data_IF_089376244602
#
_entry.id   IF_089376244602
#
_cell.length_a   1.000
_cell.length_b   1.000
_cell.length_c   1.000
_cell.angle_alpha   90.00
_cell.angle_beta   90.00
_cell.angle_gamma   90.00
#
_symmetry.space_group_name_H-M   'P 1'
#
loop_
_entity.id
_entity.type
_entity.pdbx_description
1 polymer ?
#
# COMPACT_ATOMS: atom_id res chain seq x y z
N UNK A 1 -6.22 -6.33 67.30
CA UNK A 1 -5.28 -5.59 67.45
C UNK A 1 -3.85 -5.68 66.76
N UNK A 2 -3.27 -5.83 66.22
CA UNK A 2 -3.65 -5.06 64.24
C UNK A 2 -3.65 -5.66 63.56
N UNK A 3 -4.34 -5.30 62.41
CA UNK A 3 -4.39 -5.73 61.15
C UNK A 3 -3.24 -4.83 60.04
N UNK A 4 -2.52 -5.48 59.36
CA UNK A 4 -1.52 -4.61 58.60
C UNK A 4 -2.12 -5.06 57.32
N UNK A 5 -2.43 -3.69 56.95
CA UNK A 5 -2.63 -3.49 55.06
C UNK A 5 -1.41 -3.33 54.40
N UNK A 6 -0.86 -4.00 53.82
CA UNK A 6 0.36 -3.74 52.68
C UNK A 6 -0.49 -3.27 51.54
N UNK A 7 -0.27 -1.45 51.19
CA UNK A 7 -0.58 -1.22 50.12
C UNK A 7 0.24 -1.54 48.83
N UNK A 8 -0.49 -2.29 48.19
CA UNK A 8 0.44 -2.23 46.89
C UNK A 8 0.28 -1.03 45.61
N UNK A 9 1.57 -0.72 45.05
CA UNK A 9 1.61 0.70 44.41
C UNK A 9 1.59 -0.01 43.12
N UNK A 10 0.20 0.06 42.29
CA UNK A 10 0.12 -0.02 40.66
C UNK A 10 1.57 1.00 40.05
N UNK A 11 1.93 0.62 39.29
CA UNK A 11 2.91 1.70 38.54
C UNK A 11 1.96 2.02 37.50
N UNK A 12 1.18 2.42 37.24
CA UNK A 12 0.97 2.76 35.63
C UNK A 12 1.82 3.08 34.69
N UNK A 13 2.54 2.11 34.36
CA UNK A 13 3.28 1.67 32.89
C UNK A 13 2.36 3.21 31.71
N UNK A 14 3.07 4.53 32.00
CA UNK A 14 2.63 4.86 30.64
C UNK A 14 3.29 4.42 29.06
N UNK A 15 3.14 3.28 28.87
CA UNK A 15 3.20 2.80 27.13
C UNK A 15 2.68 4.16 26.57
N UNK A 16 3.60 4.51 25.60
CA UNK A 16 3.70 5.52 24.97
C UNK A 16 3.30 4.56 23.69
N UNK A 17 1.44 5.21 23.38
CA UNK A 17 1.62 4.82 22.62
C UNK A 17 1.85 5.06 20.62
N UNK A 18 2.89 4.38 20.61
CA UNK A 18 3.21 4.56 19.11
C UNK A 18 2.26 4.13 18.38
N UNK A 19 1.50 4.82 16.94
CA UNK A 19 1.21 4.47 16.36
C UNK A 19 1.94 3.76 15.36
N UNK A 20 1.35 2.28 15.45
CA UNK A 20 1.77 1.55 14.41
C UNK A 20 2.23 2.09 13.41
N UNK A 21 3.02 1.74 12.64
CA UNK A 21 3.58 1.88 11.24
C UNK A 21 2.14 1.79 10.28
N UNK A 22 1.37 1.91 9.85
CA UNK A 22 0.22 1.67 8.78
C UNK A 22 0.78 2.38 7.38
N UNK A 23 -0.16 1.31 6.56
CA UNK A 23 0.07 1.84 4.87
C UNK A 23 -1.26 1.70 4.61
N UNK A 24 -1.54 2.71 3.47
CA UNK A 24 -2.57 2.81 2.96
C UNK A 24 -2.56 2.61 1.42
N UNK A 25 -3.41 2.31 0.34
CA UNK A 25 -3.49 2.63 -0.97
C UNK A 25 -4.22 3.36 -1.14
N UNK A 26 -4.26 4.67 -1.94
CA UNK A 26 -4.98 5.33 -2.47
C UNK A 26 -5.88 5.37 -3.83
N UNK A 27 -5.51 4.99 -4.86
CA UNK A 27 -5.98 4.41 -6.17
C UNK A 27 -5.98 3.24 -6.46
N UNK A 28 -5.28 2.41 -5.36
CA UNK A 28 -5.66 1.00 -5.32
C UNK A 28 -5.75 0.59 -4.04
N UNK A 29 -7.03 -0.10 -3.71
CA UNK A 29 -6.99 -0.59 -2.28
C UNK A 29 -7.04 -1.89 -2.38
N UNK A 30 -6.62 -2.54 -1.35
CA UNK A 30 -7.17 -4.22 -0.81
C UNK A 30 -8.84 -4.59 -1.16
N UNK A 31 -8.82 -5.56 -2.04
CA UNK A 31 -10.21 -6.33 -2.01
C UNK A 31 -10.84 -6.11 -3.56
N UNK A 32 -10.07 -4.37 -4.25
CA UNK A 32 -10.73 -4.09 -5.24
C UNK A 32 -10.43 -4.22 -6.51
N UNK A 33 -10.81 -4.11 -7.17
CA UNK A 33 -10.92 -4.19 -9.06
C UNK A 33 -10.85 -3.35 -9.93
N UNK A 34 -8.92 -2.98 -10.29
CA UNK A 34 -9.54 -1.48 -11.19
C UNK A 34 -9.29 -2.02 -13.06
N UNK A 35 -9.56 -1.17 -13.63
CA UNK A 35 -9.03 -1.31 -15.31
C UNK A 35 -7.60 -0.70 -15.87
N UNK A 36 -6.92 -1.02 -16.67
CA UNK A 36 -5.62 -1.21 -16.70
C UNK A 36 -6.21 -1.29 -18.75
N UNK A 37 -4.97 0.08 -19.15
CA UNK A 37 -5.37 -0.13 -20.65
C UNK A 37 -4.34 -1.01 -20.88
N UNK A 38 -4.77 -2.21 -22.13
CA UNK A 38 -3.95 -3.04 -22.98
C UNK A 38 -2.63 -2.20 -23.88
N UNK A 39 -3.52 -0.72 -24.16
CA UNK A 39 -2.43 -0.38 -25.34
C UNK A 39 -1.66 0.81 -24.99
N UNK A 40 -1.27 0.92 -23.75
CA UNK A 40 -0.17 1.69 -23.12
C UNK A 40 1.21 1.27 -22.80
N UNK A 41 2.06 1.84 -23.08
CA UNK A 41 3.78 1.58 -22.63
C UNK A 41 4.06 2.10 -21.87
N UNK A 42 2.88 2.69 -20.88
CA UNK A 42 3.50 3.36 -19.41
C UNK A 42 3.77 2.39 -18.80
N UNK A 43 4.57 2.60 -17.35
CA UNK A 43 4.74 1.70 -16.28
C UNK A 43 3.52 1.47 -15.82
N UNK A 44 3.21 0.20 -14.93
CA UNK A 44 2.17 0.36 -14.25
C UNK A 44 2.88 1.11 -12.97
N UNK A 45 1.90 1.89 -12.23
CA UNK A 45 1.60 2.75 -11.03
C UNK A 45 0.28 2.57 -10.57
N UNK A 46 1.03 2.50 -8.77
CA UNK A 46 0.43 2.98 -8.15
C UNK A 46 0.71 3.68 -6.63
N UNK A 47 -0.46 4.44 -6.02
CA UNK A 47 -0.11 5.27 -5.13
C UNK A 47 -0.33 5.05 -3.97
N UNK A 48 0.20 5.49 -2.69
CA UNK A 48 0.33 4.57 -1.31
C UNK A 48 0.60 6.17 -0.14
N UNK A 49 0.12 5.76 1.04
CA UNK A 49 0.82 7.12 2.20
C UNK A 49 0.78 6.07 3.29
N UNK A 50 1.60 6.65 4.22
CA UNK A 50 2.26 6.27 5.38
C UNK A 50 1.96 6.74 6.21
N UNK A 51 1.56 6.18 7.70
CA UNK A 51 1.11 7.06 8.82
C UNK A 51 2.07 6.33 10.18
N UNK A 52 2.17 7.52 11.34
CA UNK A 52 3.02 6.14 12.77
C UNK A 52 4.74 5.74 12.20
N UNK A 53 5.18 6.03 10.70
CA UNK A 53 6.10 5.64 10.61
C UNK A 53 7.44 6.31 10.89
N UNK A 54 8.82 5.70 11.25
CA UNK A 54 9.95 6.28 11.54
C UNK A 54 10.66 6.75 9.93
N UNK A 55 11.69 7.16 9.93
CA UNK A 55 12.45 7.51 8.79
C UNK A 55 12.77 6.57 8.31
N UNK A 56 12.11 5.80 7.58
CA UNK A 56 12.96 4.85 6.11
C UNK A 56 12.35 5.18 4.90
N UNK A 57 12.27 3.73 4.60
CA UNK A 57 12.30 3.32 3.03
C UNK A 57 11.53 1.91 2.58
N UNK A 58 10.19 1.85 2.34
CA UNK A 58 9.92 0.55 2.11
C UNK A 58 10.64 -0.03 0.46
N UNK A 59 10.15 -0.70 0.24
CA UNK A 59 10.52 -2.05 -1.05
C UNK A 59 9.40 -2.44 -1.51
N UNK A 60 9.17 -2.35 -2.38
CA UNK A 60 8.15 -2.76 -2.92
C UNK A 60 8.06 -3.62 -4.03
N UNK A 61 6.94 -4.49 -3.77
CA UNK A 61 7.14 -5.82 -4.50
C UNK A 61 5.97 -5.90 -5.27
N UNK A 62 6.12 -6.07 -6.49
CA UNK A 62 4.53 -6.41 -7.37
C UNK A 62 4.62 -7.99 -7.62
N UNK A 63 3.31 -8.30 -7.14
CA UNK A 63 3.51 -9.78 -7.30
C UNK A 63 2.22 -10.62 -8.43
N UNK A 64 2.41 -11.26 -9.10
CA UNK A 64 1.58 -11.87 -10.67
C UNK A 64 0.40 -12.63 -10.29
N UNK A 65 -0.22 -12.90 -10.80
CA UNK A 65 -1.16 -13.90 -10.75
C UNK A 65 -0.42 -15.60 -10.78
N UNK A 66 0.70 -15.37 -10.94
CA UNK A 66 1.22 -16.90 -10.88
C UNK A 66 2.41 -16.94 -9.93
N UNK A 67 2.13 -15.99 -9.60
CA UNK A 67 3.01 -15.58 -7.92
C UNK A 67 4.12 -15.48 -7.89
N UNK A 68 4.85 -15.22 -9.22
CA UNK A 68 6.07 -14.31 -9.45
C UNK A 68 6.68 -12.93 -8.98
N UNK A 69 7.72 -12.91 -8.78
CA UNK A 69 7.59 -11.28 -8.17
C UNK A 69 8.46 -9.86 -8.44
N UNK A 70 8.04 -9.14 -9.06
CA UNK A 70 9.34 -8.19 -9.35
C UNK A 70 9.41 -6.58 -8.43
N UNK A 71 10.86 -6.11 -8.29
CA UNK A 71 10.91 -5.22 -7.65
C UNK A 71 10.13 -3.78 -8.38
N UNK A 72 9.71 -3.23 -7.67
CA UNK A 72 9.23 -1.90 -8.17
C UNK A 72 10.21 -0.65 -7.26
N UNK A 73 9.82 0.31 -7.50
CA UNK A 73 10.44 1.96 -6.96
C UNK A 73 10.30 1.71 -5.44
N UNK A 74 10.97 2.21 -4.90
CA UNK A 74 10.96 2.22 -3.63
C UNK A 74 10.28 3.47 -3.27
N UNK A 75 10.03 3.59 -1.81
CA UNK A 75 9.15 4.99 -1.70
C UNK A 75 9.32 5.17 0.03
N UNK A 76 9.34 6.66 0.65
CA UNK A 76 9.72 6.88 1.77
C UNK A 76 8.73 6.76 2.61
N UNK A 77 8.87 6.24 3.77
CA UNK A 77 7.63 6.08 5.09
C UNK A 77 7.53 7.54 5.25
N UNK A 78 8.25 8.38 5.87
CA UNK A 78 7.76 10.07 5.86
C UNK A 78 7.76 11.20 4.68
N UNK A 79 7.46 11.84 5.28
CA UNK A 79 6.32 12.47 5.98
C UNK A 79 5.02 11.43 6.08
N UNK A 80 4.11 11.69 7.06
CA UNK A 80 2.99 10.78 7.49
C UNK A 80 1.97 11.60 6.15
N UNK A 81 0.94 10.87 5.21
CA UNK A 81 0.03 10.97 4.48
C UNK A 81 0.67 11.84 3.67
N UNK A 82 1.84 11.55 2.85
CA UNK A 82 2.57 12.21 1.66
C UNK A 82 1.96 10.85 0.68
N UNK A 83 1.52 11.61 -0.36
CA UNK A 83 1.20 10.36 -1.58
C UNK A 83 2.60 10.20 -2.07
N UNK A 84 2.83 9.08 -2.24
CA UNK A 84 4.00 8.15 -2.65
C UNK A 84 3.66 7.22 -3.61
N UNK A 85 4.46 7.28 -4.64
CA UNK A 85 4.03 6.70 -6.23
C UNK A 85 4.97 5.32 -6.35
N UNK A 86 4.29 4.38 -6.29
CA UNK A 86 5.51 3.15 -6.05
C UNK A 86 5.15 2.94 -8.07
N UNK A 87 6.32 2.71 -8.58
CA UNK A 87 6.49 2.88 -10.17
C UNK A 87 6.97 0.72 -10.22
N UNK A 88 6.09 0.03 -11.35
CA UNK A 88 6.57 -1.33 -11.95
C UNK A 88 7.02 -0.99 -12.58
N UNK A 89 8.43 -0.76 -13.45
CA UNK A 89 8.80 -0.29 -14.88
C UNK A 89 9.00 -1.58 -15.70
N UNK A 90 9.36 -2.49 -15.21
CA UNK A 90 9.45 -3.95 -16.09
C UNK A 90 7.48 -4.55 -16.35
N UNK A 91 6.73 -3.89 -15.73
CA UNK A 91 5.57 -4.32 -16.03
C UNK A 91 4.82 -2.79 -16.41
N UNK A 92 4.82 -2.35 -18.12
CA UNK A 92 4.05 -1.30 -19.25
C UNK A 92 2.78 -2.60 -18.98
N UNK A 93 2.04 -1.05 -18.59
CA UNK A 93 0.36 -1.49 -18.78
C UNK A 93 -0.22 -2.57 -20.06
N UNK A 94 0.97 -2.15 -21.09
CA UNK A 94 0.53 -3.56 -22.44
C UNK A 94 1.11 -4.99 -22.07
N UNK A 95 2.12 -5.23 -21.04
CA UNK A 95 2.36 -6.28 -20.73
C UNK A 95 1.44 -7.00 -19.77
N UNK A 96 0.87 -6.48 -18.83
CA UNK A 96 -0.22 -7.17 -17.85
C UNK A 96 -1.35 -7.39 -18.00
N UNK A 97 -2.16 -8.31 -17.53
CA UNK A 97 -3.24 -9.28 -18.02
C UNK A 97 -4.04 -9.62 -16.87
N UNK A 98 -5.05 -9.42 -17.09
CA UNK A 98 -6.44 -9.57 -15.85
C UNK A 98 -6.30 -10.52 -14.47
N UNK A 99 -6.30 -10.49 -13.80
CA UNK A 99 -6.53 -11.75 -12.48
C UNK A 99 -5.93 -11.00 -11.70
N UNK A 100 -5.40 -11.66 -10.39
CA UNK A 100 -5.39 -11.62 -8.66
C UNK A 100 -3.99 -11.31 -8.90
N UNK A 101 -3.57 -9.46 -8.40
CA UNK A 101 -2.15 -9.06 -7.80
C UNK A 101 -1.68 -8.91 -7.00
N UNK A 102 -1.02 -8.78 -6.32
CA UNK A 102 -0.57 -8.12 -5.32
C UNK A 102 0.87 -6.99 -5.09
N UNK A 103 0.39 -6.24 -4.00
CA UNK A 103 1.93 -5.48 -3.84
C UNK A 103 2.28 -5.71 -2.29
N UNK A 104 3.35 -6.13 -1.98
CA UNK A 104 4.05 -6.56 -0.68
C UNK A 104 4.51 -5.08 -0.66
N UNK A 105 4.80 -4.66 0.93
CA UNK A 105 5.53 -3.63 0.95
C UNK A 105 6.05 -3.80 2.30
N UNK A 106 7.94 -3.76 2.37
CA UNK A 106 8.80 -4.00 3.57
C UNK A 106 9.39 -3.19 3.68
N UNK A 107 9.24 -2.97 4.98
CA UNK A 107 10.65 -1.88 5.53
C UNK A 107 11.27 -2.43 7.08
N UNK A 108 12.29 -1.76 7.26
CA UNK A 108 12.93 -1.66 8.85
C UNK A 108 12.53 -1.16 9.72
N UNK A 109 12.13 0.25 9.14
CA UNK A 109 11.10 1.02 9.82
C UNK A 109 11.80 1.73 10.70
N UNK A 110 12.73 2.13 10.03
CA UNK A 110 14.36 2.84 10.54
C UNK A 110 14.90 2.24 11.85
N UNK A 111 14.99 0.98 12.16
CA UNK A 111 15.59 0.22 13.14
C UNK A 111 14.58 0.12 14.45
N UNK A 112 13.00 0.42 14.00
CA UNK A 112 12.04 0.22 14.84
C UNK A 112 11.19 -1.05 14.68
N UNK A 113 10.12 -0.72 15.13
CA UNK A 113 9.16 -2.27 14.37
C UNK A 113 8.76 -2.22 13.10
N UNK A 114 9.69 -3.33 12.03
CA UNK A 114 9.12 -3.34 10.89
C UNK A 114 8.19 -3.61 10.55
N UNK A 115 8.15 -3.64 9.16
CA UNK A 115 6.95 -3.62 7.86
C UNK A 115 6.44 -4.53 7.22
N UNK A 116 5.88 -5.12 7.09
CA UNK A 116 5.45 -6.18 5.69
C UNK A 116 3.97 -5.80 6.02
N UNK A 117 3.19 -5.11 4.77
CA UNK A 117 2.14 -5.17 4.53
C UNK A 117 2.05 -5.81 2.93
N UNK A 118 0.74 -6.57 2.87
CA UNK A 118 0.23 -7.12 1.48
C UNK A 118 -1.08 -6.78 1.39
N UNK A 119 -1.31 -5.96 -0.44
CA UNK A 119 -2.52 -5.26 -0.57
C UNK A 119 -2.71 -6.42 -1.64
N UNK A 120 -4.05 -6.91 -1.79
CA UNK A 120 -4.43 -8.01 -2.79
C UNK A 120 -5.30 -6.95 -3.73
N UNK A 121 -5.42 -6.79 -5.42
CA UNK A 121 -5.85 -6.68 -5.73
C UNK A 121 -6.00 -7.35 -7.42
N UNK A 122 -7.65 -6.99 -8.10
CA UNK A 122 -7.56 -8.08 -9.08
C UNK A 122 -7.33 -6.65 -10.41
N UNK A 123 -6.82 -7.03 -11.70
CA UNK A 123 -6.50 -6.05 -12.22
C UNK A 123 -7.74 -6.51 -13.56
N UNK A 124 -8.52 -5.36 -14.36
CA UNK A 124 -9.08 -6.12 -15.77
C UNK A 124 -8.54 -4.95 -16.74
N UNK A 125 -7.43 -5.99 -17.64
CA UNK A 125 -6.92 -5.22 -18.12
C UNK A 125 -7.78 -5.98 -20.00
N UNK A 126 -7.75 -4.56 -20.46
CA UNK A 126 -8.51 -4.60 -21.98
C UNK A 126 -8.25 -2.83 -22.70
N UNK A 127 -8.90 -3.17 -23.54
CA UNK A 127 -8.76 -2.06 -24.42
C UNK A 127 -10.48 -1.43 -24.24
N UNK A 128 -9.91 0.18 -23.53
CA UNK A 128 -11.08 0.91 -23.15
C UNK A 128 -12.12 1.07 -24.30
N UNK A 129 -13.43 1.21 -24.44
CA UNK A 129 -14.42 1.63 -25.14
C UNK A 129 -15.06 3.30 -25.24
N UNK A 130 -14.85 4.19 -26.22
CA UNK A 130 -15.47 5.09 -26.06
C UNK A 130 -16.47 5.47 -27.02
N UNK A 131 -17.57 5.84 -25.95
CA UNK A 131 -18.89 6.38 -26.68
C UNK A 131 -19.09 7.70 -26.51
N UNK A 132 -19.39 7.93 -27.74
CA UNK A 132 -19.60 9.60 -27.78
C UNK A 132 -21.49 9.87 -28.31
N UNK A 133 -21.47 10.96 -26.59
CA UNK A 133 -23.11 11.11 -26.99
C UNK A 133 -22.80 12.68 -27.30
N UNK A 134 -23.48 13.41 -28.43
CA UNK A 134 -24.16 13.89 -28.43
C UNK A 134 -25.44 14.81 -28.30
N UNK A 135 -25.31 15.54 -26.90
CA UNK A 135 -26.82 16.04 -26.30
C UNK A 135 -27.22 16.76 -27.41
N UNK A 136 -28.67 16.39 -27.73
CA UNK A 136 -30.01 16.88 -28.49
C UNK A 136 -30.77 18.01 -27.85
N UNK A 137 -30.71 19.32 -27.85
CA UNK A 137 -31.43 20.59 -26.82
C UNK A 137 -32.59 20.65 -27.40
N UNK A 138 -33.92 20.15 -26.53
CA UNK A 138 -35.05 20.65 -27.36
C UNK A 138 -35.79 21.94 -26.62
#
# INVERSE_FOLDING_TARGET
>A
MRSTFFLAAASLGSGLAYAQCQVYGIDIQSGGTYFENSELTVPFSLVQEFSGCDNDTANNILVDPNGDQYECTDTPLTPDYTPETVTCSDWPQDKLYSGDWSLVVISNNGDADPIAYQRDFALDVGVPSTTTITPTVT
#
